data_IF_379905322805
#
_entry.id   IF_379905322805
#
_cell.length_a   1.000
_cell.length_b   1.000
_cell.length_c   1.000
_cell.angle_alpha   90.00
_cell.angle_beta   90.00
_cell.angle_gamma   90.00
#
_symmetry.space_group_name_H-M   'P 1'
#
loop_
_entity.id
_entity.type
_entity.pdbx_description
1 polymer ?
#
# COMPACT_ATOMS: atom_id res chain seq x y z
N UNK A 1 -32.69 1.19 9.92
CA UNK A 1 -33.08 1.73 8.01
C UNK A 1 -34.45 2.57 8.25
N UNK A 2 -34.00 3.63 7.84
CA UNK A 2 -35.48 4.51 8.03
C UNK A 2 -35.36 4.84 6.11
N UNK A 3 -36.25 4.46 5.45
CA UNK A 3 -36.17 4.78 4.18
C UNK A 3 -36.79 6.07 3.94
N UNK A 4 -36.07 7.47 3.85
CA UNK A 4 -37.13 8.20 3.51
C UNK A 4 -37.61 7.99 2.16
N UNK A 5 -39.00 7.96 1.94
CA UNK A 5 -39.52 8.04 1.22
C UNK A 5 -39.19 9.36 0.03
N UNK A 6 -38.62 9.29 -0.95
CA UNK A 6 -38.71 10.01 -2.05
C UNK A 6 -39.40 10.15 -2.35
N UNK A 7 -40.41 11.40 -2.00
CA UNK A 7 -41.38 11.55 -2.74
C UNK A 7 -40.99 12.53 -4.35
N UNK A 8 -41.34 11.83 -5.44
CA UNK A 8 -40.61 12.16 -6.42
C UNK A 8 -40.88 13.15 -6.40
N UNK A 9 -39.95 14.57 -6.89
CA UNK A 9 -40.60 16.05 -7.13
C UNK A 9 -41.59 16.27 -8.34
N UNK A 10 -41.37 15.07 -9.55
CA UNK A 10 -43.03 15.29 -10.47
C UNK A 10 -44.33 15.08 -9.24
N UNK A 11 -44.37 14.58 -8.49
CA UNK A 11 -45.62 14.13 -7.09
C UNK A 11 -46.09 15.53 -6.63
N UNK A 12 -45.10 16.47 -6.22
CA UNK A 12 -45.31 18.11 -5.58
C UNK A 12 -44.99 18.75 -6.78
N UNK A 13 -44.83 18.68 -7.38
CA UNK A 13 -45.00 20.15 -8.88
C UNK A 13 -46.36 19.14 -9.37
N UNK A 14 -47.27 18.40 -9.72
CA UNK A 14 -48.54 17.73 -10.01
C UNK A 14 -48.98 18.27 -9.17
N UNK A 15 -49.16 18.00 -8.09
CA UNK A 15 -50.08 18.71 -6.47
C UNK A 15 -50.46 19.90 -6.41
N UNK A 16 -48.98 20.87 -6.81
CA UNK A 16 -49.00 22.35 -6.54
C UNK A 16 -50.21 22.53 -7.91
N UNK A 17 -49.62 22.21 -9.25
CA UNK A 17 -50.28 22.24 -10.54
C UNK A 17 -51.61 22.24 -10.29
N UNK A 18 -52.25 21.24 -10.13
CA UNK A 18 -53.53 20.84 -9.51
C UNK A 18 -54.40 21.58 -8.82
N UNK A 19 -53.46 22.16 -7.40
CA UNK A 19 -54.32 23.27 -6.70
C UNK A 19 -54.52 24.42 -7.25
N UNK A 20 -53.02 25.02 -8.31
CA UNK A 20 -53.58 26.37 -8.69
C UNK A 20 -54.76 25.95 -9.92
N UNK A 21 -54.81 25.38 -10.35
CA UNK A 21 -55.97 25.08 -11.39
C UNK A 21 -57.53 25.13 -10.82
N UNK A 22 -57.06 24.35 -9.49
CA UNK A 22 -58.57 24.26 -8.65
C UNK A 22 -58.73 25.73 -7.85
N UNK A 23 -57.94 27.03 -7.95
CA UNK A 23 -58.13 27.89 -7.34
C UNK A 23 -58.50 28.88 -8.51
N UNK A 24 -58.32 28.75 -9.88
CA UNK A 24 -58.73 29.07 -10.92
C UNK A 24 -59.79 29.02 -11.37
N UNK A 25 -60.82 27.91 -10.98
CA UNK A 25 -61.84 27.63 -11.32
C UNK A 25 -62.68 27.52 -10.26
N UNK A 26 -62.07 27.88 -8.78
CA UNK A 26 -62.82 28.53 -7.98
C UNK A 26 -63.47 29.81 -7.95
N UNK A 27 -62.27 30.85 -8.32
CA UNK A 27 -62.34 32.25 -8.81
C UNK A 27 -63.26 32.35 -9.96
N UNK A 28 -63.49 31.49 -11.19
CA UNK A 28 -64.12 31.69 -12.26
C UNK A 28 -66.00 31.05 -11.81
N UNK A 29 -65.95 30.51 -10.84
CA UNK A 29 -67.32 29.59 -10.38
C UNK A 29 -67.88 31.44 -9.41
N UNK A 30 -67.28 31.96 -8.97
CA UNK A 30 -67.43 33.20 -7.83
C UNK A 30 -67.81 34.26 -8.97
N UNK A 31 -66.48 34.43 -9.73
CA UNK A 31 -66.64 35.36 -11.00
C UNK A 31 -68.40 35.57 -11.37
N UNK A 32 -68.73 34.37 -12.33
CA UNK A 32 -70.12 34.03 -12.55
C UNK A 32 -71.03 34.04 -12.09
N UNK A 33 -71.02 33.68 -10.50
CA UNK A 33 -72.05 34.12 -9.92
C UNK A 33 -72.09 35.85 -9.62
N UNK A 34 -71.07 36.42 -9.17
CA UNK A 34 -71.05 37.94 -9.16
C UNK A 34 -71.51 39.26 -10.13
N UNK A 35 -71.97 38.06 -11.25
CA UNK A 35 -72.78 39.16 -12.86
C UNK A 35 -74.08 39.07 -12.17
N UNK A 36 -74.59 40.62 -13.15
CA UNK A 36 -75.95 40.95 -12.90
C UNK A 36 -76.27 40.40 -14.18
N UNK A 37 -77.66 39.55 -13.20
CA UNK A 37 -78.42 39.27 -14.40
C UNK A 37 -79.11 40.62 -15.26
N UNK A 38 -78.33 40.74 -17.01
CA UNK A 38 -78.91 41.71 -17.31
C UNK A 38 -77.78 42.26 -18.31
N UNK A 39 -76.55 42.46 -18.01
CA UNK A 39 -75.85 43.03 -18.62
C UNK A 39 -75.16 42.66 -19.65
N UNK A 40 -75.02 43.30 -21.20
CA UNK A 40 -75.03 42.60 -22.43
C UNK A 40 -73.08 42.90 -21.82
N UNK A 41 -71.54 41.93 -22.10
CA UNK A 41 -70.55 42.59 -22.23
C UNK A 41 -70.20 41.62 -23.76
N UNK A 42 -69.37 42.06 -24.48
CA UNK A 42 -68.62 41.35 -25.66
C UNK A 42 -67.84 40.28 -25.60
N UNK A 43 -66.97 40.63 -24.35
CA UNK A 43 -65.79 39.90 -24.41
C UNK A 43 -66.12 38.85 -22.91
N UNK A 44 -65.71 37.37 -23.67
CA UNK A 44 -65.43 36.44 -22.95
C UNK A 44 -64.31 36.73 -21.51
N UNK A 45 -63.85 37.55 -21.60
CA UNK A 45 -62.57 37.52 -20.22
C UNK A 45 -61.94 38.98 -20.11
N UNK A 46 -63.77 39.89 -20.12
CA UNK A 46 -63.79 41.48 -19.87
C UNK A 46 -63.21 41.27 -17.87
N UNK A 47 -62.50 41.02 -17.06
CA UNK A 47 -62.61 41.12 -15.79
C UNK A 47 -62.39 42.54 -14.98
N UNK A 48 -63.18 43.59 -15.82
CA UNK A 48 -62.66 45.05 -15.74
C UNK A 48 -64.45 45.94 -15.77
N UNK A 49 -65.08 45.43 -15.26
CA UNK A 49 -66.55 45.70 -15.61
C UNK A 49 -67.13 46.15 -13.42
N UNK A 50 -68.00 46.82 -13.58
CA UNK A 50 -68.56 47.54 -12.35
C UNK A 50 -69.48 46.21 -11.67
N UNK A 51 -69.28 45.54 -10.63
CA UNK A 51 -69.66 44.91 -9.92
C UNK A 51 -70.68 45.39 -8.66
N UNK A 52 -71.70 44.68 -8.78
CA UNK A 52 -72.41 44.78 -7.26
C UNK A 52 -72.05 44.17 -6.08
N UNK A 53 -71.21 44.74 -5.13
CA UNK A 53 -70.65 44.79 -4.20
C UNK A 53 -69.50 43.85 -4.17
N UNK A 54 -68.15 44.11 -4.74
CA UNK A 54 -66.91 43.38 -4.45
C UNK A 54 -67.04 42.77 -3.02
N UNK A 55 -67.34 41.27 -2.91
CA UNK A 55 -67.12 40.45 -2.05
C UNK A 55 -66.11 40.50 -1.61
N UNK A 56 -65.95 41.05 -0.23
CA UNK A 56 -64.47 41.04 0.56
C UNK A 56 -63.80 39.82 0.68
N UNK A 57 -64.48 38.72 0.49
CA UNK A 57 -63.82 37.42 -0.09
C UNK A 57 -63.30 36.85 -0.89
N UNK A 58 -63.62 37.67 -2.11
CA UNK A 58 -63.11 37.73 -3.62
C UNK A 58 -61.19 38.48 -3.60
N UNK A 59 -61.03 39.56 -2.27
CA UNK A 59 -60.27 40.11 -2.17
C UNK A 59 -59.35 39.24 -1.23
N UNK A 60 -59.88 38.31 -0.08
CA UNK A 60 -59.18 37.69 0.34
C UNK A 60 -58.40 36.13 -0.10
N UNK A 61 -59.27 36.01 -0.86
CA UNK A 61 -59.11 34.58 -1.87
C UNK A 61 -57.74 34.99 -3.04
N UNK A 62 -57.79 36.30 -3.23
CA UNK A 62 -56.56 36.42 -4.32
C UNK A 62 -55.62 36.87 -3.27
N UNK A 63 -55.54 37.18 -2.50
CA UNK A 63 -54.26 37.93 -1.11
C UNK A 63 -53.58 36.54 -0.76
N UNK A 64 -54.87 35.37 -0.42
CA UNK A 64 -54.54 34.06 0.32
C UNK A 64 -53.43 33.35 -0.87
N UNK A 65 -53.46 33.69 -2.69
CA UNK A 65 -53.53 32.91 -3.63
C UNK A 65 -51.82 33.70 -3.76
N UNK A 66 -51.96 34.69 -3.67
CA UNK A 66 -50.92 35.49 -3.71
C UNK A 66 -49.66 35.47 -2.72
N UNK A 67 -50.20 34.76 -1.34
CA UNK A 67 -49.18 34.22 -0.46
C UNK A 67 -48.96 32.79 -0.88
N UNK A 68 -49.57 32.15 -1.49
CA UNK A 68 -49.35 30.62 -1.89
C UNK A 68 -48.17 30.34 -2.90
N UNK A 69 -48.43 31.71 -3.63
CA UNK A 69 -47.79 31.95 -5.20
C UNK A 69 -46.22 32.14 -4.67
N UNK A 70 -46.52 32.91 -3.99
CA UNK A 70 -45.09 34.03 -3.11
C UNK A 70 -44.00 33.14 -2.82
N UNK A 71 -44.59 31.72 -1.66
CA UNK A 71 -44.05 30.86 -1.03
C UNK A 71 -43.61 29.91 -1.73
N UNK A 72 -44.07 29.61 -3.17
CA UNK A 72 -43.51 28.57 -3.98
C UNK A 72 -42.39 29.06 -4.73
N UNK A 73 -42.60 30.66 -5.01
CA UNK A 73 -41.44 30.92 -5.61
C UNK A 73 -39.94 31.43 -5.03
N UNK A 74 -40.60 31.40 -3.43
CA UNK A 74 -39.37 31.67 -2.78
C UNK A 74 -38.70 29.95 -2.35
N UNK A 75 -39.54 28.82 -2.53
CA UNK A 75 -39.38 27.53 -2.32
C UNK A 75 -38.43 27.34 -3.34
N UNK A 76 -39.00 27.07 -5.11
CA UNK A 76 -38.44 27.54 -6.04
C UNK A 76 -36.98 27.98 -6.34
N UNK A 77 -37.33 29.18 -5.71
CA UNK A 77 -35.85 30.16 -5.99
C UNK A 77 -34.61 29.48 -5.18
N UNK A 78 -35.20 29.34 -4.05
CA UNK A 78 -34.36 28.31 -3.03
C UNK A 78 -33.94 27.07 -3.70
N UNK A 79 -34.13 26.34 -4.15
CA UNK A 79 -33.95 25.19 -4.43
C UNK A 79 -32.92 25.52 -5.80
N UNK A 80 -33.26 26.47 -6.66
CA UNK A 80 -32.69 26.26 -7.88
C UNK A 80 -31.41 27.36 -7.34
N UNK A 81 -31.43 28.03 -6.55
CA UNK A 81 -30.27 28.88 -5.59
C UNK A 81 -29.51 27.95 -4.99
N UNK A 82 -30.08 27.09 -4.68
CA UNK A 82 -28.98 26.35 -3.66
C UNK A 82 -28.31 25.36 -4.82
N UNK A 83 -28.97 24.86 -5.53
CA UNK A 83 -28.55 23.62 -6.69
C UNK A 83 -27.48 24.63 -7.94
N UNK A 84 -27.78 25.92 -7.54
CA UNK A 84 -26.19 26.68 -8.20
C UNK A 84 -25.26 27.34 -7.54
N UNK A 85 -25.21 27.31 -6.14
CA UNK A 85 -24.63 28.04 -5.20
C UNK A 85 -23.85 26.18 -4.02
N UNK A 86 -24.71 25.55 -4.06
CA UNK A 86 -23.97 24.25 -3.90
C UNK A 86 -23.31 24.04 -4.81
N UNK A 87 -22.20 24.62 -5.32
CA UNK A 87 -21.37 23.94 -5.91
C UNK A 87 -20.91 22.67 -5.21
N UNK A 88 -21.32 21.60 -6.22
CA UNK A 88 -20.86 20.40 -5.86
C UNK A 88 -19.30 19.55 -5.32
N UNK A 89 -19.53 19.61 -4.18
CA UNK A 89 -18.29 19.77 -3.33
C UNK A 89 -18.52 18.80 -2.10
N UNK A 90 -19.87 17.66 -2.75
CA UNK A 90 -19.80 16.35 -1.95
C UNK A 90 -20.23 15.28 -2.69
N UNK A 91 -19.19 14.15 -2.98
CA UNK A 91 -19.90 12.75 -2.86
C UNK A 91 -18.74 12.66 -4.76
N UNK A 92 -18.06 13.00 -4.99
CA UNK A 92 -16.86 12.86 -6.09
C UNK A 92 -15.32 13.38 -5.26
N UNK A 93 -15.26 12.88 -4.23
CA UNK A 93 -14.17 12.21 -3.77
C UNK A 93 -14.13 10.54 -4.10
N UNK A 94 -14.67 10.77 -5.11
CA UNK A 94 -13.75 10.62 -6.90
C UNK A 94 -13.08 9.45 -6.66
N UNK A 95 -13.93 8.34 -7.13
CA UNK A 95 -13.28 7.09 -7.94
C UNK A 95 -11.85 7.25 -8.01
N UNK A 96 -11.33 8.12 -8.61
CA UNK A 96 -10.36 8.69 -9.11
C UNK A 96 -8.80 8.64 -8.50
N UNK A 97 -9.42 9.14 -7.11
CA UNK A 97 -8.52 9.32 -5.90
C UNK A 97 -8.66 7.98 -5.14
N UNK A 98 -9.56 7.04 -5.05
CA UNK A 98 -9.86 5.99 -4.61
C UNK A 98 -8.64 4.77 -5.51
N UNK A 99 -9.03 5.40 -6.96
CA UNK A 99 -8.21 4.66 -8.08
C UNK A 99 -6.74 5.30 -7.95
N UNK A 100 -6.14 6.67 -7.85
CA UNK A 100 -5.21 6.79 -7.76
C UNK A 100 -3.89 6.25 -6.39
N UNK A 101 -5.33 6.20 -4.86
CA UNK A 101 -4.74 5.76 -3.66
C UNK A 101 -4.55 3.82 -4.10
N UNK A 102 -5.18 3.54 -4.92
CA UNK A 102 -5.07 1.90 -5.20
C UNK A 102 -3.78 1.72 -6.09
N UNK A 103 -3.86 2.62 -6.75
CA UNK A 103 -2.45 2.82 -8.08
C UNK A 103 -1.45 3.09 -7.38
N UNK A 104 -1.70 4.31 -6.51
CA UNK A 104 -0.03 4.24 -5.66
C UNK A 104 0.44 3.17 -5.01
N UNK A 105 -0.81 2.53 -4.02
CA UNK A 105 -0.48 1.32 -3.08
C UNK A 105 0.01 0.03 -4.10
N UNK A 106 -0.79 0.03 -5.31
CA UNK A 106 -0.17 -0.90 -6.29
C UNK A 106 1.31 -0.88 -6.38
N UNK A 107 1.16 0.52 -6.91
CA UNK A 107 3.21 0.99 -7.26
C UNK A 107 3.73 0.58 -6.01
N UNK A 108 3.70 1.14 -5.03
CA UNK A 108 4.21 0.65 -3.55
C UNK A 108 4.37 -0.87 -3.46
N UNK A 109 3.29 -1.49 -3.27
CA UNK A 109 3.25 -2.95 -3.93
C UNK A 109 4.30 -3.84 -4.81
N UNK A 110 4.29 -3.33 -5.98
CA UNK A 110 5.44 -3.44 -6.80
C UNK A 110 6.72 -2.91 -6.60
N UNK A 111 7.37 -4.00 -6.43
CA UNK A 111 8.78 -4.13 -5.95
C UNK A 111 9.78 -3.44 -7.31
N UNK A 112 9.35 -2.80 -7.75
CA UNK A 112 10.63 -1.84 -9.21
C UNK A 112 10.05 -0.52 -9.41
N UNK A 113 9.25 0.37 -8.33
CA UNK A 113 9.45 1.79 -8.53
C UNK A 113 10.69 2.09 -7.01
N UNK A 114 11.90 1.86 -7.93
CA UNK A 114 12.91 2.57 -7.30
C UNK A 114 12.74 4.27 -7.28
N UNK A 115 13.03 4.81 -5.90
CA UNK A 115 12.82 6.10 -6.11
C UNK A 115 13.54 7.16 -6.91
N UNK A 116 13.36 8.04 -7.24
CA UNK A 116 13.89 8.79 -8.85
C UNK A 116 15.18 8.92 -8.28
N UNK A 117 16.06 9.52 -7.18
CA UNK A 117 17.34 8.96 -6.55
C UNK A 117 17.16 7.62 -5.90
N UNK A 118 18.47 6.87 -6.56
CA UNK A 118 18.49 6.07 -5.23
C UNK A 118 19.07 6.43 -4.00
N UNK A 119 18.65 6.97 -3.03
CA UNK A 119 19.13 7.42 -1.61
C UNK A 119 19.91 6.34 -0.85
N UNK A 120 19.10 5.07 -1.05
CA UNK A 120 20.10 4.02 -0.15
C UNK A 120 21.27 3.79 -1.21
N UNK A 121 22.02 4.66 -1.91
CA UNK A 121 23.52 4.31 -2.70
C UNK A 121 24.26 5.48 -2.33
N UNK A 122 23.71 6.34 -1.50
CA UNK A 122 24.46 7.68 -1.45
C UNK A 122 25.21 7.56 0.17
N UNK A 123 26.13 8.18 -0.02
CA UNK A 123 27.10 8.25 1.05
C UNK A 123 28.41 6.97 0.90
N UNK A 124 29.17 6.48 2.09
CA UNK A 124 29.55 5.12 2.26
C UNK A 124 28.81 4.58 1.88
N UNK A 125 30.13 2.73 1.52
CA UNK A 125 29.57 2.17 0.62
C UNK A 125 30.76 0.75 1.73
N UNK A 126 30.08 -0.15 1.18
CA UNK A 126 31.18 -1.79 1.60
C UNK A 126 32.24 -1.80 0.53
N UNK A 127 33.17 -2.55 0.65
CA UNK A 127 34.48 -2.69 -0.04
C UNK A 127 33.71 -3.43 -1.45
N UNK A 128 32.97 -4.34 -0.86
CA UNK A 128 32.17 -5.31 -1.78
C UNK A 128 31.36 -4.06 -2.84
N UNK A 129 31.03 -3.05 -2.55
CA UNK A 129 30.47 -2.45 -3.92
C UNK A 129 31.26 -1.64 -4.90
N UNK A 130 32.83 -1.63 -4.51
CA UNK A 130 33.86 -1.06 -4.99
C UNK A 130 34.36 -2.08 -6.63
N UNK A 131 34.12 -3.09 -6.00
CA UNK A 131 34.23 -4.25 -6.78
C UNK A 131 33.19 -5.16 -7.77
N UNK A 132 32.00 -4.70 -7.19
CA UNK A 132 30.36 -5.59 -7.67
C UNK A 132 29.59 -4.51 -7.96
N UNK A 133 29.63 -2.97 -7.90
CA UNK A 133 28.57 -2.61 -7.97
C UNK A 133 27.24 -2.36 -7.24
N UNK A 134 26.31 -2.24 -7.77
CA UNK A 134 24.92 -1.66 -6.68
C UNK A 134 24.09 -2.61 -7.34
N UNK A 135 24.55 -3.54 -8.00
CA UNK A 135 23.56 -4.78 -8.99
C UNK A 135 24.50 -5.96 -9.15
N UNK A 136 24.74 -6.34 -8.03
CA UNK A 136 26.05 -7.23 -8.11
C UNK A 136 25.80 -9.01 -8.56
N UNK A 137 24.00 -8.76 -8.21
CA UNK A 137 23.40 -10.47 -8.97
C UNK A 137 23.02 -10.14 -10.45
N UNK A 138 23.62 -10.48 -11.26
CA UNK A 138 23.27 -10.43 -12.52
C UNK A 138 23.38 -11.61 -13.48
N UNK A 139 23.61 -12.85 -12.85
CA UNK A 139 23.75 -13.92 -13.01
C UNK A 139 22.72 -14.91 -13.53
N UNK A 140 21.50 -14.56 -12.63
CA UNK A 140 20.32 -15.03 -12.96
C UNK A 140 19.49 -14.83 -13.31
N UNK A 141 18.67 -14.15 -14.12
CA UNK A 141 17.58 -13.15 -14.41
C UNK A 141 16.49 -13.67 -13.65
N UNK A 142 16.03 -14.45 -13.31
CA UNK A 142 14.67 -14.88 -12.75
C UNK A 142 14.89 -14.44 -10.99
N UNK A 143 15.98 -14.45 -10.39
CA UNK A 143 15.81 -13.46 -8.98
C UNK A 143 17.29 -12.45 -8.98
N UNK A 144 17.84 -12.32 -9.79
CA UNK A 144 18.21 -11.00 -9.65
C UNK A 144 17.61 -9.56 -8.85
N UNK A 145 16.58 -9.44 -9.54
CA UNK A 145 15.82 -8.35 -9.20
C UNK A 145 15.44 -7.98 -8.07
N UNK A 146 15.01 -9.16 -7.50
CA UNK A 146 14.95 -9.73 -5.93
C UNK A 146 16.07 -9.58 -4.81
N UNK A 147 17.33 -10.51 -5.13
CA UNK A 147 18.77 -9.98 -4.42
C UNK A 147 19.26 -8.81 -4.63
N UNK A 148 19.24 -8.35 -5.85
CA UNK A 148 19.57 -7.21 -5.87
C UNK A 148 18.40 -6.17 -5.14
N UNK A 149 17.38 -6.07 -5.00
CA UNK A 149 16.51 -5.54 -4.09
C UNK A 149 16.64 -5.38 -2.56
N UNK A 150 17.44 -6.75 -2.12
CA UNK A 150 17.62 -7.03 -0.77
C UNK A 150 19.14 -6.02 -0.35
N UNK A 151 20.27 -5.65 -1.38
CA UNK A 151 21.14 -5.27 -0.76
C UNK A 151 20.60 -3.91 -0.64
N UNK A 152 19.72 -3.50 -0.42
CA UNK A 152 19.01 -2.13 -0.44
C UNK A 152 19.36 -2.17 1.35
N UNK A 153 18.50 -3.12 1.50
CA UNK A 153 17.91 -3.61 3.47
C UNK A 153 19.44 -4.50 3.93
N UNK A 154 20.33 -4.94 3.30
CA UNK A 154 20.68 -6.48 3.83
C UNK A 154 22.29 -5.97 3.39
N UNK A 155 23.08 -6.21 4.24
CA UNK A 155 24.48 -6.09 3.89
C UNK A 155 25.13 -7.19 3.11
N UNK A 156 26.08 -7.57 2.63
CA UNK A 156 26.81 -8.51 1.34
C UNK A 156 27.45 -9.66 2.23
N UNK A 157 27.75 -9.15 3.61
CA UNK A 157 28.35 -10.26 4.50
C UNK A 157 26.97 -10.65 5.30
N UNK A 158 26.08 -10.18 5.31
CA UNK A 158 24.55 -10.94 6.36
C UNK A 158 24.17 -12.39 5.38
N UNK A 159 24.22 -12.16 3.90
CA UNK A 159 23.78 -13.60 3.21
C UNK A 159 25.22 -13.98 2.97
N UNK A 160 26.26 -13.41 2.87
CA UNK A 160 27.80 -14.27 1.98
C UNK A 160 28.71 -14.62 3.17
N UNK A 161 28.54 -14.27 4.15
CA UNK A 161 29.28 -14.98 5.22
C UNK A 161 29.37 -16.68 5.16
N UNK A 162 30.56 -16.94 5.22
CA UNK A 162 31.18 -18.25 5.23
C UNK A 162 31.06 -19.51 6.38
N UNK A 163 29.60 -19.97 6.35
CA UNK A 163 29.25 -20.71 7.20
C UNK A 163 30.10 -21.34 7.68
N UNK A 164 31.23 -21.92 6.95
CA UNK A 164 31.98 -23.31 7.33
C UNK A 164 32.95 -22.51 8.35
N UNK A 165 33.67 -21.02 8.35
CA UNK A 165 34.30 -20.55 8.68
C UNK A 165 33.73 -19.32 10.10
N UNK A 166 32.52 -19.48 10.09
CA UNK A 166 31.72 -18.58 10.90
C UNK A 166 30.45 -19.49 11.29
N UNK A 167 30.18 -20.06 11.67
CA UNK A 167 28.91 -20.90 12.59
C UNK A 167 28.14 -20.00 12.72
N UNK A 168 26.91 -20.56 12.49
CA UNK A 168 25.41 -19.50 12.35
C UNK A 168 25.26 -18.79 14.04
N UNK A 169 25.13 -19.91 14.63
CA UNK A 169 25.35 -19.68 16.53
C UNK A 169 26.12 -18.48 16.55
N UNK A 170 27.45 -18.27 16.01
CA UNK A 170 27.92 -17.30 16.77
C UNK A 170 27.92 -16.07 16.03
N UNK A 171 26.77 -16.08 14.70
CA UNK A 171 26.36 -14.77 14.28
C UNK A 171 25.33 -13.90 14.92
N UNK A 172 25.16 -12.19 15.45
CA UNK A 172 24.46 -11.50 15.53
C UNK A 172 24.10 -10.82 14.37
N UNK A 173 22.80 -10.22 14.34
CA UNK A 173 22.47 -8.92 13.31
C UNK A 173 22.32 -8.18 14.03
N UNK A 174 22.34 -6.49 13.52
CA UNK A 174 21.79 -5.43 14.13
C UNK A 174 21.69 -4.46 12.78
N UNK A 175 20.87 -3.43 12.55
CA UNK A 175 20.78 -2.20 11.91
C UNK A 175 22.42 -1.70 12.37
N UNK A 176 23.15 -1.23 10.77
CA UNK A 176 24.16 -0.64 10.88
C UNK A 176 23.95 0.36 9.97
N UNK A 177 24.22 1.88 10.31
CA UNK A 177 24.13 2.80 8.66
C UNK A 177 25.55 3.61 8.84
N UNK A 178 26.41 2.83 7.65
CA UNK A 178 27.75 3.09 7.81
C UNK A 178 27.64 4.13 6.70
N UNK A 179 26.75 4.58 6.18
CA UNK A 179 26.67 5.72 4.84
C UNK A 179 27.52 7.44 5.47
N UNK A 180 27.17 7.39 6.39
CA UNK A 180 27.91 8.84 7.05
C UNK A 180 26.88 9.75 7.12
N UNK A 181 25.04 9.53 6.70
CA UNK A 181 24.32 10.01 6.34
C UNK A 181 23.70 10.33 7.90
N UNK A 182 23.43 11.41 8.21
CA UNK A 182 22.72 11.20 9.94
C UNK A 182 21.06 10.86 9.73
N UNK A 183 20.53 10.04 10.09
CA UNK A 183 19.07 9.65 10.51
C UNK A 183 18.52 9.39 11.54
N UNK A 184 17.61 9.58 11.86
CA UNK A 184 16.60 9.99 13.17
C UNK A 184 15.47 8.70 13.37
N UNK A 185 14.58 8.38 12.53
CA UNK A 185 13.74 7.63 12.30
C UNK A 185 14.06 5.92 12.33
N UNK A 186 13.54 5.12 12.57
CA UNK A 186 13.60 4.04 12.48
C UNK A 186 14.33 3.76 11.31
N UNK A 187 14.83 2.44 11.25
CA UNK A 187 15.29 1.54 9.63
C UNK A 187 14.01 1.60 9.01
N UNK A 188 13.92 1.81 7.72
CA UNK A 188 12.78 1.67 6.65
C UNK A 188 12.34 0.38 6.96
N UNK A 189 11.41 0.11 6.17
CA UNK A 189 10.18 -1.23 6.10
C UNK A 189 10.07 -2.21 7.19
N UNK A 190 10.38 -1.59 8.75
CA UNK A 190 10.48 -2.28 9.64
C UNK A 190 8.68 -2.51 10.07
N UNK A 191 7.81 -1.69 9.91
CA UNK A 191 6.70 -1.75 10.70
C UNK A 191 5.88 -1.08 9.28
N UNK A 192 3.95 -1.45 9.52
CA UNK A 192 3.03 -0.86 8.69
C UNK A 192 2.63 0.57 9.59
N UNK A 193 2.10 1.70 8.78
CA UNK A 193 1.20 2.34 9.45
C UNK A 193 -0.29 1.54 9.14
N UNK A 194 -0.82 2.29 10.70
CA UNK A 194 -2.25 1.32 11.18
C UNK A 194 -2.94 1.84 10.34
N UNK A 195 -3.15 2.71 10.03
CA UNK A 195 -4.70 3.85 9.53
C UNK A 195 -4.50 3.57 7.96
N UNK A 196 -3.26 3.75 7.66
CA UNK A 196 -3.26 3.28 6.05
C UNK A 196 -2.67 1.59 5.17
N UNK A 197 -2.41 1.14 6.28
CA UNK A 197 -1.63 0.05 5.98
C UNK A 197 0.28 -0.72 4.88
N UNK A 198 0.68 1.21 4.57
CA UNK A 198 1.76 1.32 4.23
C UNK A 198 2.83 1.20 4.74
N UNK A 199 3.79 1.24 4.64
CA UNK A 199 5.14 1.32 5.26
C UNK A 199 5.46 1.89 5.79
N UNK A 200 6.11 2.17 7.06
CA UNK A 200 6.19 3.52 7.82
C UNK A 200 7.10 4.52 7.37
N UNK A 201 6.73 5.78 7.08
CA UNK A 201 7.87 6.63 6.44
C UNK A 201 8.93 6.95 7.22
N UNK A 202 9.84 7.04 6.79
CA UNK A 202 11.37 7.02 7.43
C UNK A 202 12.41 7.97 6.90
N UNK A 203 13.10 8.74 7.61
CA UNK A 203 14.59 8.95 7.05
C UNK A 203 15.40 8.33 6.91
N UNK A 204 15.65 6.94 7.60
CA UNK A 204 16.49 5.97 7.24
C UNK A 204 16.46 4.83 6.73
N UNK A 205 16.75 5.69 5.31
CA UNK A 205 16.92 4.42 4.35
C UNK A 205 18.04 4.14 3.99
N UNK A 206 19.09 4.40 4.98
CA UNK A 206 20.25 3.99 4.88
C UNK A 206 20.49 3.15 5.46
N UNK A 207 20.27 2.64 6.68
CA UNK A 207 20.56 1.66 7.80
C UNK A 207 20.29 -0.19 7.19
N UNK A 208 21.40 -1.06 7.03
CA UNK A 208 21.69 -2.32 6.81
C UNK A 208 21.27 -3.22 7.78
N UNK A 209 20.95 -4.55 7.79
CA UNK A 209 20.77 -5.81 8.54
C UNK A 209 22.35 -5.77 8.22
N UNK A 210 23.25 -5.89 9.16
CA UNK A 210 24.64 -6.19 9.08
C UNK A 210 24.97 -7.72 10.25
N UNK A 211 25.69 -8.84 10.14
CA UNK A 211 26.25 -9.90 10.47
C UNK A 211 27.20 -9.48 11.22
N UNK A 212 27.08 -9.62 12.38
CA UNK A 212 28.29 -9.66 13.88
C UNK A 212 28.77 -10.89 14.41
N UNK A 213 29.81 -11.31 14.30
CA UNK A 213 30.45 -12.41 14.95
C UNK A 213 30.79 -12.31 16.66
N UNK A 214 30.18 -12.75 17.40
CA UNK A 214 30.35 -13.42 18.88
C UNK A 214 31.73 -13.68 18.67
N UNK A 215 32.93 -13.11 19.33
CA UNK A 215 33.85 -13.77 20.08
C UNK A 215 33.95 -14.19 21.41
N UNK A 216 34.76 -15.70 21.73
CA UNK A 216 35.22 -16.03 23.08
C UNK A 216 34.95 -15.14 24.16
N UNK A 217 35.46 -13.90 23.70
CA UNK A 217 35.40 -13.31 24.61
C UNK A 217 33.95 -12.28 25.20
N UNK A 218 33.33 -12.59 24.71
CA UNK A 218 32.14 -11.90 24.26
C UNK A 218 32.03 -10.49 23.77
N UNK A 219 32.83 -10.11 22.97
CA UNK A 219 33.12 -9.14 22.01
C UNK A 219 32.23 -9.38 20.35
N UNK A 220 31.92 -8.11 19.84
CA UNK A 220 31.13 -8.57 18.65
C UNK A 220 31.93 -8.07 17.50
N UNK A 221 32.46 -8.75 16.61
CA UNK A 221 32.83 -8.35 15.03
C UNK A 221 32.34 -7.66 14.19
N UNK A 222 32.10 -6.69 13.72
CA UNK A 222 31.27 -6.27 12.63
C UNK A 222 32.03 -7.68 11.22
N UNK A 223 31.16 -8.07 10.58
CA UNK A 223 31.88 -8.52 9.21
C UNK A 223 31.89 -7.96 8.12
N UNK A 224 30.90 -7.12 7.50
CA UNK A 224 30.97 -6.04 6.83
C UNK A 224 32.51 -5.29 6.81
N UNK A 225 32.89 -5.21 5.92
CA UNK A 225 33.92 -4.76 5.64
C UNK A 225 34.01 -3.14 5.33
N UNK A 226 33.78 -2.13 6.20
CA UNK A 226 33.31 -0.63 5.65
C UNK A 226 34.53 0.14 5.25
N UNK A 227 34.11 1.64 4.91
CA UNK A 227 35.56 2.14 3.77
C UNK A 227 36.33 2.85 5.18
N UNK A 228 35.70 2.61 6.55
CA UNK A 228 36.98 2.97 7.59
C UNK A 228 37.86 2.00 8.14
N UNK A 229 37.51 1.08 7.72
CA UNK A 229 38.61 -0.12 7.71
C UNK A 229 40.16 0.37 6.98
N UNK A 230 41.25 0.09 8.02
CA UNK A 230 42.01 0.60 7.24
C UNK A 230 42.56 -0.22 5.90
N UNK A 231 42.55 -1.64 5.66
CA UNK A 231 42.69 -1.92 4.48
C UNK A 231 41.97 -1.99 3.44
N UNK A 232 40.67 -1.57 3.88
CA UNK A 232 39.17 -0.70 2.54
C UNK A 232 40.26 0.62 2.10
N UNK A 233 40.05 1.55 3.12
CA UNK A 233 40.89 2.54 3.05
C UNK A 233 41.77 2.65 1.92
N UNK A 234 42.77 1.87 2.53
CA UNK A 234 44.28 1.57 1.35
C UNK A 234 43.91 1.43 0.46
N UNK A 235 43.05 0.01 0.49
CA UNK A 235 42.58 -0.39 -1.45
C UNK A 235 42.16 0.53 -2.25
N UNK A 236 40.69 1.48 -1.58
CA UNK A 236 39.88 2.55 -2.28
C UNK A 236 40.80 3.58 -2.36
N UNK A 237 41.86 4.11 -2.04
CA UNK A 237 42.73 5.17 -2.60
C UNK A 237 43.54 4.64 -3.62
N UNK A 238 44.29 2.79 -4.01
CA UNK A 238 45.22 2.66 -4.96
C UNK A 238 44.54 2.05 -5.86
N UNK A 239 43.21 1.75 -5.74
CA UNK A 239 42.58 0.46 -6.89
C UNK A 239 42.77 0.88 -7.96
N UNK A 240 42.99 2.05 -8.35
CA UNK A 240 43.07 2.70 -9.94
C UNK A 240 44.82 2.11 -10.58
N UNK A 241 45.62 1.93 -9.48
CA UNK A 241 46.81 1.83 -9.45
C UNK A 241 47.33 0.20 -9.68
N UNK A 242 46.55 -0.04 -9.56
CA UNK A 242 47.10 -1.86 -8.76
C UNK A 242 46.80 -2.52 -10.02
N UNK A 243 48.19 -3.12 -10.29
CA UNK A 243 48.24 -4.37 -10.96
C UNK A 243 47.48 -5.02 -11.12
N UNK A 244 47.47 -6.62 -11.88
CA UNK A 244 46.28 -7.71 -11.79
C UNK A 244 46.79 -8.83 -11.53
N UNK A 245 47.55 -9.12 -10.95
CA UNK A 245 48.27 -9.82 -9.90
C UNK A 245 47.90 -9.29 -8.14
N UNK A 246 48.39 -7.74 -7.73
CA UNK A 246 47.63 -7.22 -7.17
C UNK A 246 46.10 -7.20 -6.83
N UNK A 247 45.80 -6.89 -7.91
CA UNK A 247 44.07 -7.11 -7.77
C UNK A 247 43.50 -8.43 -7.27
N UNK A 248 44.56 -9.38 -7.74
CA UNK A 248 44.02 -10.59 -7.53
C UNK A 248 44.25 -11.05 -5.64
N UNK A 249 45.46 -10.55 -5.23
CA UNK A 249 45.97 -10.39 -4.08
C UNK A 249 44.95 -10.19 -2.87
N UNK A 250 44.75 -8.83 -3.29
CA UNK A 250 43.26 -8.30 -2.71
C UNK A 250 41.99 -8.86 -2.56
N UNK A 251 41.57 -9.51 -3.99
CA UNK A 251 40.64 -9.97 -3.83
C UNK A 251 40.17 -11.47 -3.26
N UNK A 252 41.67 -11.93 -2.58
CA UNK A 252 41.47 -13.38 -1.83
C UNK A 252 41.43 -13.00 -0.56
N UNK A 253 42.24 -11.60 0.04
CA UNK A 253 42.04 -11.17 0.92
C UNK A 253 40.28 -11.01 1.66
N UNK A 254 39.53 -9.94 0.46
CA UNK A 254 38.44 -9.56 1.42
C UNK A 254 37.63 -10.97 0.90
N UNK A 255 37.92 -11.77 0.26
CA UNK A 255 36.97 -13.00 0.21
C UNK A 255 37.58 -14.04 1.03
N UNK A 256 38.46 -14.02 1.97
CA UNK A 256 38.43 -14.75 3.03
C UNK A 256 37.36 -15.64 3.84
N UNK A 257 36.24 -14.67 4.44
CA UNK A 257 35.24 -15.28 4.71
C UNK A 257 34.16 -15.12 4.30
N UNK A 258 34.39 -15.03 2.76
CA UNK A 258 33.29 -14.95 1.79
C UNK A 258 32.93 -16.05 0.83
N UNK A 259 31.27 -16.81 1.21
CA UNK A 259 31.26 -17.63 0.22
C UNK A 259 30.91 -16.80 -0.96
N UNK A 260 31.06 -17.30 -1.94
CA UNK A 260 30.25 -17.57 -3.60
C UNK A 260 28.86 -17.45 -3.65
N UNK A 261 28.56 -18.50 -2.72
CA UNK A 261 26.88 -18.59 -2.93
C UNK A 261 26.42 -17.91 -1.38
N UNK A 262 25.31 -17.06 -1.51
CA UNK A 262 24.91 -16.34 -0.70
C UNK A 262 23.57 -17.40 0.13
N UNK A 263 23.18 -17.04 1.19
CA UNK A 263 22.11 -17.75 1.93
C UNK A 263 20.85 -17.43 1.05
N UNK A 264 19.98 -18.62 0.80
CA UNK A 264 19.00 -18.80 -0.09
C UNK A 264 17.32 -18.12 0.54
N UNK A 265 16.49 -17.73 0.09
CA UNK A 265 15.49 -17.29 0.22
C UNK A 265 14.72 -17.64 1.74
N UNK A 266 14.81 -18.84 1.87
CA UNK A 266 14.11 -19.85 2.40
C UNK A 266 14.75 -20.21 3.92
N UNK A 267 16.22 -19.99 4.01
CA UNK A 267 17.34 -19.80 5.36
C UNK A 267 16.49 -18.66 6.28
N UNK A 268 16.39 -17.61 5.37
CA UNK A 268 15.57 -16.23 6.55
C UNK A 268 14.29 -16.07 6.41
N UNK A 269 13.42 -16.30 5.68
CA UNK A 269 12.03 -16.05 5.31
C UNK A 269 11.38 -17.84 5.89
N UNK A 270 11.26 -18.26 7.27
CA UNK A 270 10.95 -19.05 7.96
C UNK A 270 10.01 -18.84 8.71
N UNK A 271 8.84 -19.31 8.59
CA UNK A 271 7.45 -19.01 9.30
C UNK A 271 8.04 -19.95 10.90
N UNK A 272 8.20 -20.86 11.28
CA UNK A 272 8.87 -21.08 12.46
C UNK A 272 9.94 -19.87 13.37
N UNK A 273 9.62 -19.96 14.34
CA UNK A 273 10.00 -18.55 15.23
C UNK A 273 11.57 -19.31 15.55
N UNK A 274 12.73 -18.46 15.66
CA UNK A 274 14.09 -19.18 16.09
C UNK A 274 14.59 -20.08 15.63
N UNK A 275 13.95 -20.55 14.19
CA UNK A 275 14.64 -21.56 13.13
C UNK A 275 15.42 -20.65 11.80
N UNK A 276 14.19 -19.63 11.73
CA UNK A 276 15.32 -18.69 10.78
C UNK A 276 16.70 -18.13 10.97
N UNK A 277 16.99 -17.82 10.02
CA UNK A 277 18.61 -17.16 9.75
C UNK A 277 18.23 -15.57 10.56
N UNK A 278 17.51 -14.86 10.10
CA UNK A 278 17.11 -13.51 10.81
C UNK A 278 16.34 -13.34 11.62
N UNK A 279 16.55 -13.30 12.65
CA UNK A 279 15.49 -12.49 13.80
C UNK A 279 14.63 -11.05 13.89
N UNK A 280 13.56 -11.45 13.03
CA UNK A 280 12.98 -10.24 12.61
C UNK A 280 12.68 -9.70 13.83
N UNK A 281 12.31 -10.03 14.83
CA UNK A 281 11.13 -9.33 16.35
C UNK A 281 12.61 -8.63 16.98
N UNK A 282 13.54 -9.51 17.06
CA UNK A 282 14.88 -9.06 17.99
C UNK A 282 15.34 -8.02 16.73
N UNK A 283 14.94 -7.79 15.62
CA UNK A 283 15.59 -6.47 14.47
C UNK A 283 14.66 -5.82 14.58
N UNK A 284 13.47 -5.68 15.31
CA UNK A 284 12.78 -4.16 15.79
C UNK A 284 11.67 -4.46 14.76
N UNK A 285 11.19 -5.70 13.97
CA UNK A 285 10.24 -5.66 13.27
C UNK A 285 8.89 -5.62 13.62
N UNK A 286 7.68 -5.24 13.44
CA UNK A 286 6.34 -5.35 13.71
C UNK A 286 5.88 -6.80 13.62
N UNK A 287 5.08 -6.90 14.29
CA UNK A 287 4.36 -8.37 14.14
C UNK A 287 3.91 -8.55 13.20
N UNK A 288 3.42 -7.76 12.36
CA UNK A 288 2.40 -7.69 10.94
C UNK A 288 3.66 -7.59 10.26
N UNK A 289 4.72 -6.95 10.47
CA UNK A 289 5.47 -7.01 9.36
C UNK A 289 6.59 -8.09 9.48
N UNK A 290 6.73 -8.63 10.52
CA UNK A 290 7.83 -9.86 10.81
C UNK A 290 6.98 -11.38 10.53
N UNK A 291 5.52 -11.25 10.29
CA UNK A 291 4.70 -12.38 9.70
C UNK A 291 4.73 -12.30 8.47
N UNK A 292 4.14 -10.86 7.54
CA UNK A 292 4.71 -10.92 6.48
C UNK A 292 5.33 -11.06 6.03
N UNK A 293 6.91 -10.94 6.48
CA UNK A 293 8.26 -11.71 6.18
C UNK A 293 8.72 -12.82 5.93
N UNK A 294 7.66 -13.50 6.75
CA UNK A 294 8.25 -15.41 7.03
C UNK A 294 7.18 -15.69 6.16
N UNK A 295 5.97 -15.28 6.14
CA UNK A 295 4.72 -15.67 5.57
C UNK A 295 4.50 -15.68 4.10
N UNK A 296 5.99 -15.41 3.16
CA UNK A 296 5.97 -15.01 1.56
C UNK A 296 5.64 -15.98 0.66
N UNK A 297 4.44 -16.14 -0.03
CA UNK A 297 4.42 -16.81 -1.24
C UNK A 297 5.39 -16.60 -2.50
N UNK A 298 6.26 -15.73 -2.10
CA UNK A 298 7.56 -15.63 -3.21
C UNK A 298 8.61 -17.05 -2.88
N UNK A 299 9.05 -17.17 -1.74
CA UNK A 299 9.82 -17.89 -1.13
C UNK A 299 9.69 -19.68 -1.78
N UNK A 300 7.96 -19.70 -1.21
CA UNK A 300 7.61 -21.07 -1.70
C UNK A 300 7.50 -21.07 -3.16
N UNK A 301 7.49 -19.86 -4.25
CA UNK A 301 7.05 -19.71 -5.53
C UNK A 301 8.74 -20.53 -6.01
N UNK A 302 9.98 -19.73 -5.51
CA UNK A 302 10.95 -19.90 -6.16
C UNK A 302 11.54 -21.20 -5.96
N UNK A 303 11.18 -21.75 -4.49
CA UNK A 303 11.34 -23.01 -4.27
C UNK A 303 10.52 -23.95 -5.07
N UNK A 304 9.67 -23.98 -5.64
CA UNK A 304 8.69 -24.81 -6.18
C UNK A 304 9.40 -24.79 -7.79
N UNK A 305 9.45 -23.83 -7.84
CA UNK A 305 10.03 -23.60 -9.60
C UNK A 305 11.96 -23.83 -9.19
N UNK A 306 12.50 -24.16 -8.21
CA UNK A 306 13.45 -24.98 -7.94
C UNK A 306 13.95 -26.18 -7.87
N UNK A 307 12.98 -27.19 -7.88
CA UNK A 307 11.77 -28.47 -7.87
C UNK A 307 11.68 -28.74 -8.73
N UNK A 308 10.70 -27.96 -9.58
CA UNK A 308 10.25 -28.36 -11.14
C UNK A 308 11.36 -27.90 -11.84
N UNK A 309 12.52 -27.28 -12.24
CA UNK A 309 13.21 -27.20 -13.25
C UNK A 309 14.66 -26.37 -13.18
N UNK A 310 15.12 -27.25 -12.10
CA UNK A 310 16.39 -26.63 -11.39
C UNK A 310 17.33 -27.82 -11.15
N UNK A 311 17.50 -28.94 -11.00
CA UNK A 311 18.16 -30.15 -11.21
C UNK A 311 19.57 -29.97 -12.33
N UNK A 312 19.50 -28.78 -12.90
CA UNK A 312 20.36 -28.97 -14.30
C UNK A 312 21.09 -27.30 -13.65
N UNK A 313 20.67 -26.16 -12.87
CA UNK A 313 20.88 -24.72 -12.88
C UNK A 313 21.38 -24.96 -11.62
N UNK A 314 21.15 -25.04 -10.13
CA UNK A 314 21.52 -24.43 -9.13
C UNK A 314 22.66 -25.76 -8.43
N UNK A 315 22.96 -27.23 -9.46
CA UNK A 315 24.17 -27.87 -8.41
C UNK A 315 24.74 -28.41 -9.11
N UNK A 316 25.63 -27.32 -9.47
CA UNK A 316 26.92 -27.58 -9.95
C UNK A 316 28.23 -27.84 -8.68
N UNK A 317 28.22 -29.33 -8.44
CA UNK A 317 29.01 -29.94 -7.61
C UNK A 317 29.20 -29.57 -5.91
N UNK A 318 28.21 -28.96 -5.25
CA UNK A 318 28.65 -28.43 -4.01
C UNK A 318 27.91 -30.14 -3.14
N UNK A 319 28.51 -30.34 -1.46
CA UNK A 319 27.77 -31.39 -1.38
C UNK A 319 26.47 -30.98 -0.40
N UNK A 320 26.18 -32.11 -0.08
CA UNK A 320 24.16 -32.03 0.23
C UNK A 320 24.30 -31.14 1.78
N UNK A 321 25.20 -31.19 2.40
CA UNK A 321 25.06 -30.64 3.35
C UNK A 321 25.71 -29.22 3.18
N UNK A 322 26.35 -28.61 2.67
CA UNK A 322 26.47 -27.02 2.59
C UNK A 322 25.32 -26.96 1.86
N UNK A 323 24.61 -26.98 1.25
CA UNK A 323 23.40 -26.86 0.40
C UNK A 323 22.09 -26.47 1.61
N UNK A 324 22.28 -27.93 1.97
CA UNK A 324 20.97 -27.82 3.77
C UNK A 324 21.27 -26.81 4.12
N UNK A 325 22.52 -26.22 4.94
CA UNK A 325 22.78 -24.78 5.35
C UNK A 325 22.27 -23.59 4.78
N UNK A 326 22.70 -23.52 3.49
CA UNK A 326 22.25 -22.33 2.50
C UNK A 326 21.18 -22.21 2.48
N UNK A 327 20.30 -23.24 2.50
CA UNK A 327 18.52 -23.25 2.35
C UNK A 327 17.99 -23.22 3.14
N UNK A 328 18.59 -23.80 4.46
CA UNK A 328 17.28 -24.25 5.36
C UNK A 328 16.79 -25.78 5.04
N UNK A 329 16.06 -25.90 6.10
CA UNK A 329 15.61 -27.13 6.06
C UNK A 329 14.37 -27.56 4.71
N UNK A 330 14.13 -28.36 4.54
CA UNK A 330 13.15 -28.44 3.59
C UNK A 330 11.60 -28.53 4.33
N UNK A 331 10.57 -27.68 4.09
CA UNK A 331 9.51 -27.31 4.62
C UNK A 331 8.90 -28.48 3.51
N UNK A 332 8.32 -29.47 3.12
CA UNK A 332 7.26 -30.23 2.76
C UNK A 332 5.69 -29.52 2.90
N UNK A 333 5.56 -28.68 2.15
CA UNK A 333 3.99 -27.87 2.22
C UNK A 333 2.67 -29.23 1.32
N UNK A 334 2.58 -29.46 2.39
CA UNK A 334 1.17 -30.93 1.77
C UNK A 334 0.18 -30.33 0.42
N UNK A 335 0.42 -30.89 -0.78
CA UNK A 335 0.00 -30.47 -1.60
C UNK A 335 -1.67 -31.23 -1.40
N UNK A 336 -2.61 -29.97 -0.81
CA UNK A 336 -4.31 -30.40 -0.64
C UNK A 336 -4.83 -30.77 -2.20
N UNK A 337 -5.93 -31.37 -1.97
CA UNK A 337 -6.66 -31.44 -3.12
C UNK A 337 -7.35 -30.21 -4.06
N UNK A 338 -7.67 -29.20 -2.83
CA UNK A 338 -7.93 -28.00 -3.21
C UNK A 338 -6.65 -27.26 -3.89
N UNK A 339 -5.74 -27.53 -3.66
CA UNK A 339 -4.15 -26.52 -3.71
C UNK A 339 -4.43 -26.96 -5.55
N UNK A 340 -4.65 -28.27 -5.76
CA UNK A 340 -4.45 -28.69 -7.40
C UNK A 340 -5.49 -28.23 -8.47
N UNK A 341 -6.43 -27.58 -7.35
CA UNK A 341 -7.96 -26.81 -8.42
C UNK A 341 -7.98 -25.32 -8.36
N UNK A 342 -7.39 -25.12 -7.17
CA UNK A 342 -7.45 -23.50 -6.93
C UNK A 342 -5.64 -23.35 -6.17
N UNK A 343 -4.70 -23.12 -7.41
CA UNK A 343 -3.06 -22.98 -6.54
C UNK A 343 -3.14 -21.42 -5.53
N UNK A 344 -4.14 -20.52 -5.21
CA UNK A 344 -4.60 -20.25 -4.10
C UNK A 344 -4.94 -20.62 -2.66
N UNK A 345 -5.64 -21.73 -3.23
CA UNK A 345 -6.07 -22.57 -1.84
C UNK A 345 -5.39 -22.40 -0.74
N UNK A 346 -4.21 -22.35 -1.07
CA UNK A 346 -3.63 -22.46 0.67
C UNK A 346 -3.47 -21.08 1.25
N UNK A 347 -3.55 -19.90 0.25
CA UNK A 347 -3.53 -18.95 0.89
C UNK A 347 -4.85 -18.65 2.37
N UNK A 348 -6.00 -19.45 1.79
CA UNK A 348 -7.27 -19.19 2.52
C UNK A 348 -6.97 -20.07 4.20
N UNK A 349 -6.61 -21.05 3.88
CA UNK A 349 -6.24 -21.47 5.06
C UNK A 349 -5.40 -21.54 6.17
N UNK A 350 -4.09 -20.74 6.46
CA UNK A 350 -3.14 -20.42 6.57
C UNK A 350 -3.56 -19.55 7.56
N UNK A 351 -4.80 -18.43 6.96
CA UNK A 351 -5.12 -17.51 8.52
C UNK A 351 -6.58 -17.68 8.78
N UNK A 352 -6.69 -19.10 8.56
CA UNK A 352 -7.61 -19.79 9.16
C UNK A 352 -7.06 -20.51 10.22
N UNK A 353 -6.40 -21.55 9.89
CA UNK A 353 -5.44 -22.11 11.04
C UNK A 353 -5.06 -21.79 12.53
N UNK A 354 -4.80 -20.56 12.21
CA UNK A 354 -4.35 -19.90 13.82
C UNK A 354 -5.89 -18.97 14.39
N UNK A 355 -6.60 -18.46 13.80
CA UNK A 355 -7.47 -18.57 14.54
C UNK A 355 -8.67 -19.79 15.03
N UNK A 356 -8.21 -20.97 15.01
CA UNK A 356 -8.24 -22.23 15.65
C UNK A 356 -7.86 -22.86 16.65
N UNK A 357 -6.45 -22.77 16.81
CA UNK A 357 -5.58 -22.76 17.77
C UNK A 357 -5.81 -22.16 18.75
N UNK A 358 -6.02 -20.34 18.71
CA UNK A 358 -6.15 -20.10 19.66
C UNK A 358 -7.35 -20.17 21.38
N UNK A 359 -7.89 -20.95 21.21
CA UNK A 359 -8.62 -21.20 21.99
C UNK A 359 -7.68 -21.58 23.37
N UNK A 360 -7.87 -20.57 24.45
CA UNK A 360 -7.82 -20.43 25.69
C UNK A 360 -7.88 -21.65 26.80
N UNK A 361 -7.15 -22.77 27.20
CA UNK A 361 -7.30 -22.95 28.19
C UNK A 361 -5.88 -22.85 29.38
#
# INVERSE_FOLDING_TARGET
MVETVQLDAIFIVLAVTLFVFFLIAVLVIIDHKAKIPGAETADLFSVSGIRRNHPVWAWMVSVFLWFIICSLLVIVSYNLLSHFFVKEESTERSFLEKVDKEGQLERIRHFHNSPKEAAYSKGKQPVCFYCHGEFPHAKRPMVRTLLNMHTQFVGCMTCHADNKKIPEEELTFRWLNYSGIDVKGPPYGTAYDEETGDLIKTDDLHSKIVAYRRKANGEEELLEITEDAPEAAEFIAMRGQLTTQQQGAVKKMFHTIVNPIGRFCTRCHVVDEGKGYLPFRELGFSEARALGLTNLNIAGLVQKYKKFYMELVFLGKETDEDTKTLVGEEVDIPVTDEMKDDPRAWWRKSGEQENAEGGWE
#
